data_IF_947592061921
#
_entry.id   IF_947592061921
#
_cell.length_a   1.000
_cell.length_b   1.000
_cell.length_c   1.000
_cell.angle_alpha   90.00
_cell.angle_beta   90.00
_cell.angle_gamma   90.00
#
_symmetry.space_group_name_H-M   'P 1'
#
loop_
_entity.id
_entity.type
_entity.pdbx_description
1 polymer ?
#
# COMPACT_ATOMS: atom_id res chain seq x y z
N UNK A 1 -12.83 -3.51 21.53
CA UNK A 1 -11.88 -3.55 20.83
C UNK A 1 -11.38 -2.57 20.20
N UNK A 2 -9.83 -2.21 20.45
CA UNK A 2 -9.51 -0.83 20.57
C UNK A 2 -9.22 -0.62 18.45
N UNK A 3 -9.94 0.16 18.21
CA UNK A 3 -9.56 0.48 16.92
C UNK A 3 -8.37 0.68 16.22
N UNK A 4 -7.90 -0.62 15.76
CA UNK A 4 -6.45 0.20 15.39
C UNK A 4 -6.12 1.46 14.35
N UNK A 5 -5.63 2.24 15.02
CA UNK A 5 -5.25 3.28 13.94
C UNK A 5 -4.09 3.58 13.20
N UNK A 6 -4.10 3.29 12.14
CA UNK A 6 -2.80 3.62 10.88
C UNK A 6 -2.37 4.44 11.38
N UNK A 7 -0.56 4.57 11.43
CA UNK A 7 0.29 5.43 11.72
C UNK A 7 0.34 6.68 12.92
N UNK A 8 -0.32 5.79 13.76
CA UNK A 8 0.08 6.06 14.74
C UNK A 8 0.18 4.47 16.05
N UNK A 9 1.10 4.85 16.93
CA UNK A 9 1.53 3.84 17.72
C UNK A 9 1.63 4.63 19.43
N UNK A 10 0.66 3.27 19.98
CA UNK A 10 0.75 3.62 21.15
C UNK A 10 2.67 3.57 22.30
N UNK A 11 3.17 4.54 22.86
CA UNK A 11 4.22 4.57 23.67
C UNK A 11 3.93 3.99 25.20
N UNK A 12 3.93 3.65 25.80
CA UNK A 12 4.09 2.70 27.64
C UNK A 12 4.84 2.54 28.02
N UNK A 13 6.30 3.34 28.17
CA UNK A 13 7.09 2.78 28.72
C UNK A 13 7.41 3.32 30.07
N UNK A 14 6.67 2.57 31.45
CA UNK A 14 6.95 3.32 32.45
C UNK A 14 8.23 3.76 33.20
N UNK A 15 8.87 3.05 32.96
CA UNK A 15 10.46 2.95 33.48
C UNK A 15 10.89 4.44 32.96
N UNK A 16 10.40 5.14 32.09
CA UNK A 16 11.09 6.31 31.06
C UNK A 16 10.14 7.03 31.82
N UNK A 17 8.59 6.97 32.22
CA UNK A 17 7.65 8.02 32.02
C UNK A 17 6.88 8.57 31.03
N UNK A 18 7.21 7.53 29.70
CA UNK A 18 7.41 7.91 28.65
C UNK A 18 5.59 7.35 27.97
N UNK A 19 4.53 8.14 28.20
CA UNK A 19 3.26 7.42 27.96
C UNK A 19 2.59 8.77 26.84
N UNK A 20 2.59 7.78 25.64
CA UNK A 20 1.82 8.84 24.45
C UNK A 20 1.53 8.53 23.57
N UNK A 21 0.88 8.99 21.96
CA UNK A 21 1.02 8.19 20.48
C UNK A 21 2.10 8.82 20.15
N UNK A 22 2.74 7.90 19.37
CA UNK A 22 3.78 8.67 18.22
C UNK A 22 3.14 8.18 17.01
N UNK A 23 3.07 9.69 16.00
CA UNK A 23 2.52 9.53 15.04
C UNK A 23 3.89 10.14 13.83
N UNK A 24 3.36 8.75 12.76
CA UNK A 24 4.68 8.43 11.76
C UNK A 24 3.95 8.43 10.56
N UNK A 25 3.78 9.18 9.11
CA UNK A 25 2.95 9.00 8.33
C UNK A 25 3.89 8.69 7.07
N UNK A 26 3.47 7.21 6.81
CA UNK A 26 4.52 6.96 5.26
C UNK A 26 3.66 6.99 4.40
N UNK A 27 4.41 7.75 3.07
CA UNK A 27 3.94 7.32 2.03
C UNK A 27 4.89 7.87 0.54
N UNK A 28 5.22 7.27 -0.56
CA UNK A 28 5.69 6.95 -1.36
C UNK A 28 7.35 6.48 -1.00
N UNK A 29 7.38 5.94 0.04
CA UNK A 29 8.99 5.46 0.40
C UNK A 29 9.68 6.40 1.22
N UNK A 30 8.44 7.57 1.67
CA UNK A 30 9.13 8.63 2.79
C UNK A 30 8.61 8.86 3.84
N UNK A 31 8.93 8.92 5.10
CA UNK A 31 8.33 9.34 6.34
C UNK A 31 7.78 11.09 6.44
N UNK A 32 6.95 11.20 7.12
CA UNK A 32 6.50 12.66 7.08
C UNK A 32 6.37 13.37 8.54
N UNK A 33 6.55 14.03 8.44
CA UNK A 33 6.65 14.97 9.91
C UNK A 33 5.95 14.13 11.09
N UNK A 34 7.31 13.53 11.41
CA UNK A 34 7.08 12.34 12.73
C UNK A 34 6.81 13.02 13.91
N UNK A 35 6.01 13.11 14.88
CA UNK A 35 5.10 13.51 16.22
C UNK A 35 5.05 12.66 16.99
N UNK A 36 5.50 13.35 18.66
CA UNK A 36 5.20 12.47 19.65
C UNK A 36 4.06 13.47 20.19
N UNK A 37 2.98 12.88 21.03
CA UNK A 37 2.11 13.16 21.82
C UNK A 37 1.87 12.51 22.94
N UNK A 38 2.44 13.14 23.76
CA UNK A 38 2.36 12.96 25.29
C UNK A 38 1.01 12.95 25.78
N UNK A 39 0.31 11.79 26.95
CA UNK A 39 -0.80 11.93 27.85
C UNK A 39 -0.71 12.98 28.87
N UNK A 40 0.75 13.38 29.35
CA UNK A 40 0.60 14.55 30.68
C UNK A 40 0.46 16.20 29.53
N UNK A 41 0.92 15.98 28.33
CA UNK A 41 0.63 17.79 27.82
C UNK A 41 -0.96 17.85 27.35
N UNK A 42 -1.01 16.60 26.92
CA UNK A 42 -3.18 16.68 26.47
C UNK A 42 -3.80 15.97 27.21
N UNK A 43 -3.45 16.18 28.64
CA UNK A 43 -4.55 15.63 29.91
C UNK A 43 -5.32 14.41 29.69
N UNK A 44 -4.27 13.74 29.11
CA UNK A 44 -4.66 12.00 29.56
C UNK A 44 -4.41 11.38 28.02
N UNK A 45 -4.66 10.11 27.82
CA UNK A 45 -5.02 9.31 26.96
C UNK A 45 -5.90 9.30 25.56
N UNK A 46 -7.31 9.52 26.18
CA UNK A 46 -8.02 9.94 25.30
C UNK A 46 -8.02 11.39 24.27
N UNK A 47 -7.52 12.23 25.22
CA UNK A 47 -7.33 13.72 24.42
C UNK A 47 -5.96 13.39 23.74
N UNK A 48 -4.86 13.06 23.71
CA UNK A 48 -3.42 12.92 23.18
C UNK A 48 -4.07 12.02 22.17
N UNK A 49 -4.80 10.96 21.79
CA UNK A 49 -4.87 9.90 20.86
C UNK A 49 -5.89 10.79 19.75
N UNK A 50 -6.86 11.69 20.36
CA UNK A 50 -7.51 12.43 19.17
C UNK A 50 -6.75 13.71 18.20
N UNK A 51 -6.24 14.35 19.07
CA UNK A 51 -5.09 15.16 18.57
C UNK A 51 -4.14 14.56 18.04
N UNK A 52 -3.56 13.16 17.91
CA UNK A 52 -2.53 12.49 16.92
C UNK A 52 -3.23 11.97 15.87
N UNK A 53 -4.72 11.76 16.30
CA UNK A 53 -5.56 11.38 14.94
C UNK A 53 -5.79 12.52 13.94
N UNK A 54 -6.26 13.91 14.36
CA UNK A 54 -6.20 14.97 13.59
C UNK A 54 -5.10 15.37 13.17
N UNK A 55 -4.23 15.36 13.68
CA UNK A 55 -2.48 15.79 12.83
C UNK A 55 -2.46 14.87 12.09
N UNK A 56 -2.32 13.36 11.80
CA UNK A 56 -2.15 12.48 11.30
C UNK A 56 -2.99 13.08 9.80
N UNK A 57 -4.50 13.00 9.99
CA UNK A 57 -5.11 13.47 8.86
C UNK A 57 -5.08 14.74 8.14
N UNK A 58 -4.10 15.91 8.75
CA UNK A 58 -3.86 16.97 8.57
C UNK A 58 -2.51 16.91 7.08
N UNK A 59 -1.95 15.71 8.37
CA UNK A 59 -0.63 15.36 7.53
C UNK A 59 -0.98 14.70 5.79
N UNK A 60 -1.50 13.80 6.24
CA UNK A 60 -2.23 12.97 4.90
C UNK A 60 -3.07 13.48 4.10
N UNK A 61 -3.49 14.65 4.16
CA UNK A 61 -4.54 15.52 3.53
C UNK A 61 -3.46 16.58 3.04
N UNK A 62 -2.36 17.21 3.42
CA UNK A 62 -1.27 18.04 2.54
C UNK A 62 -0.33 17.26 1.66
N UNK A 63 -0.17 16.10 2.16
CA UNK A 63 0.66 14.95 1.18
C UNK A 63 -0.01 14.58 0.08
N UNK A 64 -1.30 15.16 -0.20
CA UNK A 64 -2.47 14.25 -1.25
C UNK A 64 -2.91 12.69 -1.09
N UNK A 65 -2.32 12.47 0.09
CA UNK A 65 -2.56 10.84 0.65
C UNK A 65 -3.80 10.61 0.97
N UNK A 66 -4.25 9.95 0.22
CA UNK A 66 -6.10 9.36 0.36
C UNK A 66 -5.85 8.53 1.25
N UNK A 67 -6.58 8.99 2.98
CA UNK A 67 -7.14 8.68 3.77
C UNK A 67 -7.46 6.89 4.11
N UNK A 68 -6.64 6.12 4.08
CA UNK A 68 -7.09 4.28 3.97
C UNK A 68 -6.42 3.54 5.03
N UNK A 69 -7.17 2.66 5.52
CA UNK A 69 -6.59 1.54 6.52
C UNK A 69 -5.59 0.51 5.69
N UNK A 70 -5.97 0.47 4.53
CA UNK A 70 -5.10 -0.34 4.24
C UNK A 70 -3.51 0.00 3.50
N UNK A 71 -2.80 -0.91 4.12
CA UNK A 71 -1.49 -1.16 3.81
C UNK A 71 -1.20 -0.95 2.63
N UNK A 72 -0.59 -0.05 1.79
CA UNK A 72 -0.38 0.09 0.26
C UNK A 72 0.92 -0.52 0.42
N UNK A 73 1.12 -1.76 0.24
CA UNK A 73 2.19 -2.51 -0.81
C UNK A 73 3.24 -2.08 -1.89
N UNK A 74 4.03 -1.05 -1.53
CA UNK A 74 4.77 -0.09 -2.72
C UNK A 74 5.54 -1.05 -3.09
N UNK A 75 6.32 -2.57 -2.68
CA UNK A 75 7.28 -3.48 -3.02
C UNK A 75 6.80 -4.78 -3.29
N UNK A 76 6.98 -5.46 -4.38
CA UNK A 76 6.48 -6.96 -4.49
C UNK A 76 7.63 -7.84 -5.43
N UNK A 77 7.60 -9.15 -4.84
CA UNK A 77 8.91 -9.73 -5.67
C UNK A 77 8.19 -9.89 -7.29
N UNK A 78 7.09 -9.87 -7.35
CA UNK A 78 6.34 -10.14 -8.77
C UNK A 78 7.11 -8.69 -9.36
N UNK A 79 6.86 -9.15 -10.63
CA UNK A 79 7.50 -7.49 -11.54
C UNK A 79 6.43 -6.38 -11.41
N UNK A 80 5.46 -6.51 -11.33
CA UNK A 80 4.86 -5.29 -11.14
C UNK A 80 3.66 -5.80 -10.05
N UNK A 81 3.66 -4.55 -8.84
CA UNK A 81 2.98 -4.74 -7.93
C UNK A 81 1.53 -4.93 -8.00
N UNK A 82 0.45 -5.39 -7.46
CA UNK A 82 -0.55 -5.76 -7.22
C UNK A 82 -1.18 -6.71 -8.47
N UNK A 83 -0.56 -7.31 -8.87
CA UNK A 83 -0.55 -8.43 -10.00
C UNK A 83 0.08 -9.61 -10.21
N UNK A 84 -0.49 -10.51 -10.42
CA UNK A 84 0.10 -11.82 -10.14
C UNK A 84 -0.42 -12.66 -11.09
N UNK A 85 0.42 -13.95 -11.73
CA UNK A 85 0.03 -14.80 -12.19
C UNK A 85 -0.40 -16.03 -11.62
N UNK A 86 -1.66 -16.53 -11.62
CA UNK A 86 -2.34 -17.37 -10.85
C UNK A 86 -3.01 -18.37 -11.43
N UNK A 87 -3.55 -19.35 -11.01
CA UNK A 87 -4.59 -20.77 -11.57
C UNK A 87 -5.89 -19.88 -11.19
N UNK A 88 -6.63 -19.29 -11.89
CA UNK A 88 -8.85 -19.43 -11.36
C UNK A 88 -8.95 -20.99 -11.69
N UNK A 89 -9.83 -21.21 -10.49
CA UNK A 89 -10.65 -22.20 -10.15
C UNK A 89 -12.49 -22.11 -10.66
N UNK A 90 -13.20 -22.95 -11.24
CA UNK A 90 -13.93 -22.86 -11.27
C UNK A 90 -14.77 -24.48 -11.29
N UNK A 91 -15.93 -24.60 -10.30
CA UNK A 91 -16.16 -25.75 -10.20
C UNK A 91 -17.80 -26.12 -10.73
N UNK A 92 -17.76 -26.94 -11.65
CA UNK A 92 -19.27 -26.72 -12.52
C UNK A 92 -19.43 -28.22 -12.64
N UNK A 93 -20.74 -28.55 -12.18
CA UNK A 93 -21.26 -30.26 -12.09
C UNK A 93 -20.34 -31.00 -11.71
N UNK A 94 -19.61 -30.99 -10.59
CA UNK A 94 -18.97 -32.06 -9.94
C UNK A 94 -16.98 -31.90 -10.77
N UNK A 95 -16.94 -30.62 -11.74
CA UNK A 95 -15.83 -30.87 -12.76
C UNK A 95 -15.21 -29.59 -12.37
N UNK A 96 -13.95 -29.75 -12.08
CA UNK A 96 -13.25 -28.34 -11.64
C UNK A 96 -12.49 -28.79 -13.28
N UNK A 97 -12.53 -26.77 -13.48
CA UNK A 97 -12.17 -26.42 -14.79
C UNK A 97 -10.75 -25.09 -14.03
N UNK A 98 -10.02 -25.44 -14.74
CA UNK A 98 -8.62 -24.74 -14.35
C UNK A 98 -8.10 -23.88 -15.42
N UNK A 99 -7.85 -22.19 -15.31
CA UNK A 99 -7.46 -21.72 -16.45
C UNK A 99 -6.19 -20.43 -15.58
N UNK A 100 -5.42 -20.34 -16.63
CA UNK A 100 -3.77 -19.05 -16.08
C UNK A 100 -4.84 -17.65 -16.35
N UNK A 101 -4.66 -17.32 -15.77
CA UNK A 101 -4.89 -16.06 -15.23
C UNK A 101 -4.14 -14.98 -14.51
N UNK A 102 -3.58 -13.66 -14.72
CA UNK A 102 -3.61 -12.20 -13.91
C UNK A 102 -4.39 -11.72 -13.32
N UNK A 103 -4.29 -12.12 -12.07
CA UNK A 103 -5.27 -11.28 -10.80
C UNK A 103 -4.48 -10.18 -10.61
N UNK A 104 -5.02 -9.12 -10.62
CA UNK A 104 -5.44 -7.85 -9.98
C UNK A 104 -6.04 -7.51 -8.57
N UNK A 105 -5.07 -7.11 -7.70
CA UNK A 105 -5.80 -6.51 -6.85
C UNK A 105 -5.44 -4.86 -6.63
N UNK A 106 -6.67 -4.63 -6.15
CA UNK A 106 -6.71 -2.77 -6.34
C UNK A 106 -7.63 -2.65 -4.67
N UNK A 107 -7.00 -1.76 -3.57
CA UNK A 107 -7.75 -1.50 -2.80
C UNK A 107 -9.19 -0.23 -3.51
N UNK A 108 -10.56 -0.20 -2.74
CA UNK A 108 -11.53 0.18 -3.04
C UNK A 108 -11.43 1.74 -2.76
N UNK A 109 -11.54 2.51 -3.23
CA UNK A 109 -11.85 4.24 -3.31
C UNK A 109 -12.95 4.17 -2.28
N UNK A 110 -12.97 4.33 -0.74
CA UNK A 110 -13.84 4.71 0.32
C UNK A 110 -14.70 4.03 0.86
N UNK A 111 -13.90 2.42 0.71
CA UNK A 111 -14.50 1.16 1.23
C UNK A 111 -13.73 0.62 1.80
N UNK A 112 -13.84 -0.17 2.99
CA UNK A 112 -13.22 -1.51 3.74
C UNK A 112 -13.22 -2.68 2.66
N UNK A 113 -13.03 -2.49 1.16
CA UNK A 113 -13.06 -3.67 0.58
C UNK A 113 -11.76 -3.72 -0.91
N UNK A 114 -11.65 -4.70 -0.78
CA UNK A 114 -10.85 -4.56 -1.99
C UNK A 114 -10.78 -5.27 -3.33
N UNK A 115 -10.97 -4.67 -4.16
CA UNK A 115 -11.60 -5.17 -5.48
C UNK A 115 -10.31 -5.94 -6.41
N UNK A 116 -10.88 -7.25 -6.39
CA UNK A 116 -10.21 -8.21 -7.79
C UNK A 116 -10.65 -7.73 -9.00
N UNK A 117 -9.39 -7.76 -9.78
CA UNK A 117 -10.12 -8.10 -11.18
C UNK A 117 -9.29 -8.98 -12.28
N UNK A 118 -9.47 -9.81 -12.98
CA UNK A 118 -8.84 -11.04 -13.59
C UNK A 118 -8.66 -10.27 -14.71
N UNK A 119 -7.72 -11.44 -15.86
CA UNK A 119 -7.57 -11.30 -17.26
C UNK A 119 -6.90 -12.76 -17.46
N UNK A 120 -7.82 -13.05 -18.51
CA UNK A 120 -7.79 -14.91 -18.65
C UNK A 120 -6.24 -14.88 -20.02
N UNK A 121 -5.13 -15.01 -19.54
CA UNK A 121 -4.04 -15.58 -20.50
C UNK A 121 -4.41 -16.46 -21.93
N UNK A 122 -5.29 -17.81 -21.39
CA UNK A 122 -5.67 -18.27 -22.74
C UNK A 122 -6.37 -17.77 -23.49
N UNK A 123 -7.04 -16.71 -23.29
CA UNK A 123 -8.32 -15.46 -24.09
C UNK A 123 -6.90 -14.54 -25.03
N UNK A 124 -6.21 -13.97 -24.51
CA UNK A 124 -5.52 -12.95 -24.76
C UNK A 124 -4.15 -12.96 -25.01
N UNK A 125 -3.50 -14.32 -24.91
CA UNK A 125 -2.26 -14.34 -25.03
C UNK A 125 -1.46 -13.71 -23.59
N UNK A 126 -0.03 -14.21 -23.45
CA UNK A 126 0.78 -14.02 -22.34
C UNK A 126 0.84 -12.30 -21.97
N UNK A 127 1.82 -11.99 -23.59
CA UNK A 127 2.07 -10.74 -23.64
C UNK A 127 0.71 -9.61 -22.98
N UNK A 128 -0.10 -9.81 -24.17
CA UNK A 128 -1.23 -8.84 -24.27
C UNK A 128 -2.00 -9.02 -22.82
N UNK A 129 -2.14 -10.14 -22.23
CA UNK A 129 -3.10 -10.39 -21.03
C UNK A 129 -2.34 -9.51 -20.19
N UNK A 130 -1.19 -9.63 -20.18
CA UNK A 130 -0.23 -8.55 -18.82
C UNK A 130 -0.37 -6.77 -19.22
N UNK A 131 -0.36 -6.60 -20.55
CA UNK A 131 -0.41 -5.09 -20.71
C UNK A 131 -1.78 -4.52 -20.55
N UNK A 132 -2.72 -5.34 -20.62
CA UNK A 132 -3.97 -5.19 -19.94
C UNK A 132 -4.39 -5.28 -18.79
N UNK A 133 -3.72 -5.94 -17.68
CA UNK A 133 -3.66 -6.14 -16.39
C UNK A 133 -2.77 -4.94 -15.80
N UNK A 134 -1.86 -4.31 -16.48
CA UNK A 134 -1.37 -3.20 -15.98
C UNK A 134 -1.86 -1.84 -16.45
N UNK A 135 -2.65 -1.77 -17.52
CA UNK A 135 -3.59 -0.62 -17.83
C UNK A 135 -4.66 -0.78 -17.21
N UNK A 136 -5.54 -1.79 -16.60
CA UNK A 136 -6.48 -1.67 -15.41
C UNK A 136 -6.04 -1.78 -14.64
N UNK A 137 -4.43 -1.31 -13.48
CA UNK A 137 -4.02 -1.77 -12.70
C UNK A 137 -3.92 0.02 -12.25
N UNK A 138 -3.11 0.28 -13.50
CA UNK A 138 -2.99 2.45 -13.64
C UNK A 138 -4.50 2.87 -13.72
N UNK A 139 -5.44 2.33 -14.01
CA UNK A 139 -6.53 3.16 -13.93
C UNK A 139 -7.34 2.88 -13.04
N UNK A 140 -7.40 1.98 -11.97
CA UNK A 140 -7.70 1.68 -10.58
C UNK A 140 -6.58 2.68 -9.59
N UNK A 141 -5.62 2.58 -9.91
CA UNK A 141 -4.88 3.57 -9.57
C UNK A 141 -4.98 5.05 -9.35
N UNK A 142 -5.40 5.68 -10.72
CA UNK A 142 -5.22 7.04 -10.93
C UNK A 142 -6.89 7.04 -10.16
N UNK A 143 -7.85 6.55 -10.50
CA UNK A 143 -9.19 6.81 -9.44
C UNK A 143 -9.15 6.71 -7.72
N UNK A 144 -8.10 5.86 -7.28
CA UNK A 144 -7.62 5.72 -5.60
C UNK A 144 -6.59 7.26 -5.73
N UNK A 145 -6.03 7.14 -6.31
CA UNK A 145 -5.23 8.44 -6.05
C UNK A 145 -4.84 9.75 -6.45
N UNK A 146 -5.58 9.38 -7.53
CA UNK A 146 -5.82 10.95 -8.33
C UNK A 146 -4.82 11.31 -9.07
N UNK A 147 -3.61 10.33 -8.77
CA UNK A 147 -2.61 10.55 -10.10
C UNK A 147 -2.28 9.06 -10.19
N UNK A 148 -1.35 8.31 -11.76
CA UNK A 148 -0.62 7.86 -11.73
C UNK A 148 0.67 7.63 -10.89
N UNK A 149 0.50 6.45 -9.42
CA UNK A 149 1.86 6.68 -8.72
C UNK A 149 3.14 5.87 -9.42
N UNK A 150 4.02 6.54 -9.59
CA UNK A 150 5.13 6.09 -9.94
C UNK A 150 5.75 4.96 -9.29
N UNK A 151 5.25 4.38 -9.24
CA UNK A 151 5.55 2.85 -8.48
C UNK A 151 6.40 1.69 -9.54
N UNK A 152 6.81 2.68 -10.64
CA UNK A 152 7.89 2.44 -11.45
C UNK A 152 9.52 2.04 -10.97
N UNK A 153 9.14 2.28 -9.85
CA UNK A 153 11.09 2.00 -9.00
C UNK A 153 11.60 0.85 -8.99
N UNK A 154 10.56 -0.14 -9.55
CA UNK A 154 11.62 -1.86 -9.30
C UNK A 154 12.31 -1.63 -10.42
N UNK A 155 11.62 -1.12 -11.63
CA UNK A 155 12.52 -1.30 -12.82
C UNK A 155 14.03 -0.16 -12.70
N UNK A 156 13.60 1.01 -12.26
CA UNK A 156 14.72 2.34 -11.82
C UNK A 156 15.39 1.68 -10.90
N UNK A 157 15.07 0.53 -9.62
CA UNK A 157 16.43 0.12 -8.87
C UNK A 157 16.82 -1.11 -9.46
N UNK A 158 16.18 -1.92 -10.19
CA UNK A 158 17.34 -2.80 -11.22
C UNK A 158 17.82 -2.40 -11.88
N UNK A 159 17.76 -1.29 -12.46
CA UNK A 159 18.63 -0.34 -13.09
C UNK A 159 20.01 0.63 -12.52
N UNK A 160 19.06 1.02 -11.46
CA UNK A 160 20.36 1.38 -10.55
C UNK A 160 21.46 0.46 -9.90
N UNK A 161 20.91 -0.93 -9.47
CA UNK A 161 21.73 -2.22 -9.28
C UNK A 161 22.78 -2.54 -10.37
N UNK A 162 22.55 -2.36 -11.45
CA UNK A 162 22.91 -3.08 -12.62
C UNK A 162 24.05 -1.78 -13.08
N UNK A 163 23.62 -0.72 -12.65
CA UNK A 163 24.32 0.36 -12.83
C UNK A 163 25.84 0.63 -11.73
N UNK A 164 25.37 0.23 -10.46
CA UNK A 164 26.12 0.01 -9.10
C UNK A 164 27.60 -0.68 -9.14
N UNK A 165 27.05 -1.90 -10.26
CA UNK A 165 27.93 -3.08 -10.18
C UNK A 165 29.13 -2.59 -11.53
N UNK A 166 28.34 -1.81 -12.36
CA UNK A 166 29.35 -0.86 -12.97
C UNK A 166 30.39 -0.25 -13.14
N UNK A 167 30.53 0.36 -11.30
CA UNK A 167 31.26 1.23 -11.21
C UNK A 167 32.37 0.91 -10.07
N UNK A 168 32.36 -0.27 -10.04
CA UNK A 168 33.73 -0.69 -9.27
C UNK A 168 34.75 -0.58 -10.08
N UNK A 169 35.88 0.38 -9.57
CA UNK A 169 36.86 0.49 -10.02
C UNK A 169 38.11 -0.85 -9.95
N UNK A 170 38.48 -1.67 -10.86
CA UNK A 170 39.51 -2.36 -9.98
C UNK A 170 40.34 -1.65 -9.27
#
# INVERSE_FOLDING_TARGET
MVKKNKSITRFDYPDKGMFGFYVRVAFGGKIYKPKFFSDKKYKGKARALTIAIEYRDLIEKEIGKIRSDYIVVTTSKAEYVGIRETISKQVKNGKTYTWPVFEITSPQTGRAKVKRSRVSIQKHGREEALKLAIKKRKLFEKEIYGTTSNFDNAAKKLKRRANLSKKKPK
#
